data_IF_800261606118
#
_entry.id   IF_800261606118
#
_cell.length_a   1.000
_cell.length_b   1.000
_cell.length_c   1.000
_cell.angle_alpha   90.00
_cell.angle_beta   90.00
_cell.angle_gamma   90.00
#
_symmetry.space_group_name_H-M   'P 1'
#
loop_
_entity.id
_entity.type
_entity.pdbx_description
1 polymer ?
#
# COMPACT_ATOMS: atom_id res chain seq x y z
N UNK A 1 26.21 25.75 -15.56
CA UNK A 1 24.68 24.94 -14.58
C UNK A 1 24.97 25.73 -13.25
N UNK A 2 25.79 26.45 -12.31
CA UNK A 2 25.51 26.02 -10.90
C UNK A 2 24.59 27.53 -10.55
N UNK A 3 24.01 28.09 -11.82
CA UNK A 3 22.93 29.64 -11.32
C UNK A 3 21.95 28.65 -11.67
N UNK A 4 21.78 28.22 -12.52
CA UNK A 4 20.06 27.57 -12.63
C UNK A 4 20.04 26.08 -11.96
N UNK A 5 20.90 25.32 -11.59
CA UNK A 5 21.09 24.33 -10.86
C UNK A 5 19.33 24.35 -9.83
N UNK A 6 19.48 25.10 -8.68
CA UNK A 6 18.22 25.27 -8.03
C UNK A 6 16.91 24.90 -8.28
N UNK A 7 16.76 25.72 -9.83
CA UNK A 7 15.32 25.83 -10.24
C UNK A 7 15.11 24.23 -10.98
N UNK A 8 16.49 23.72 -11.78
CA UNK A 8 16.32 22.35 -12.30
C UNK A 8 16.23 21.28 -11.52
N UNK A 9 16.61 21.08 -9.93
CA UNK A 9 16.62 20.59 -9.03
C UNK A 9 15.41 20.46 -8.49
N UNK A 10 14.36 21.68 -8.37
CA UNK A 10 13.26 21.52 -7.46
C UNK A 10 12.20 21.06 -8.73
N UNK A 11 12.27 21.52 -10.06
CA UNK A 11 11.45 21.09 -11.37
C UNK A 11 11.91 19.38 -11.89
N UNK A 12 12.83 18.62 -11.02
CA UNK A 12 13.17 17.76 -10.82
C UNK A 12 12.69 16.83 -10.15
N UNK A 13 12.35 17.27 -8.67
CA UNK A 13 12.10 16.37 -7.56
C UNK A 13 10.66 16.55 -7.54
N UNK A 14 9.98 17.99 -8.32
CA UNK A 14 8.74 17.50 -8.49
C UNK A 14 8.38 16.84 -9.46
N UNK A 15 8.75 16.73 -9.89
CA UNK A 15 8.48 15.53 -10.98
C UNK A 15 8.75 14.12 -10.85
N UNK A 16 9.69 13.83 -10.14
CA UNK A 16 9.89 12.80 -9.36
C UNK A 16 8.79 12.57 -8.51
N UNK A 17 8.13 13.10 -7.64
CA UNK A 17 6.74 13.04 -6.85
C UNK A 17 5.45 12.62 -7.65
N UNK A 18 5.30 13.26 -9.23
CA UNK A 18 3.87 12.88 -9.84
C UNK A 18 4.14 11.43 -11.21
N UNK A 19 5.20 11.45 -11.47
CA UNK A 19 5.51 10.13 -12.76
C UNK A 19 5.55 8.99 -12.16
N UNK A 20 5.06 7.86 -13.16
CA UNK A 20 5.39 6.40 -12.72
C UNK A 20 6.69 6.41 -12.67
N UNK A 21 7.25 4.92 -12.68
CA UNK A 21 8.46 4.11 -12.09
C UNK A 21 9.49 5.15 -13.08
N UNK A 22 9.16 4.55 -14.53
CA UNK A 22 10.34 4.80 -15.41
C UNK A 22 10.66 6.18 -15.83
N UNK A 23 9.97 7.30 -15.76
CA UNK A 23 10.21 8.36 -16.04
C UNK A 23 10.50 8.98 -14.88
N UNK A 24 10.29 8.08 -13.49
CA UNK A 24 11.25 8.40 -12.14
C UNK A 24 12.71 8.32 -11.88
N UNK A 25 13.06 7.38 -12.93
CA UNK A 25 13.82 6.19 -13.17
C UNK A 25 15.34 7.85 -13.93
N UNK A 26 14.28 8.44 -14.61
CA UNK A 26 14.89 9.04 -15.58
C UNK A 26 15.32 10.15 -15.24
N UNK A 27 14.68 10.83 -14.58
CA UNK A 27 14.22 11.99 -13.13
C UNK A 27 15.99 11.64 -12.15
N UNK A 28 16.03 10.24 -11.73
CA UNK A 28 17.13 9.77 -10.61
C UNK A 28 18.40 10.19 -11.38
N UNK A 29 18.28 9.29 -12.72
CA UNK A 29 19.71 9.57 -13.71
C UNK A 29 20.02 10.76 -13.91
N UNK A 30 18.68 11.97 -13.81
CA UNK A 30 19.55 13.03 -14.16
C UNK A 30 19.86 13.51 -12.91
N UNK A 31 19.56 13.66 -11.69
CA UNK A 31 19.93 14.24 -10.56
C UNK A 31 21.31 13.61 -10.22
N UNK A 32 21.51 12.07 -10.21
CA UNK A 32 22.63 11.85 -10.14
C UNK A 32 24.21 12.41 -11.07
N UNK A 33 23.65 12.39 -12.39
CA UNK A 33 24.41 12.92 -13.19
C UNK A 33 24.91 14.20 -12.77
N UNK A 34 24.32 15.10 -12.48
CA UNK A 34 23.94 16.30 -11.37
C UNK A 34 24.87 16.15 -10.02
N UNK A 35 25.01 15.08 -9.59
CA UNK A 35 25.79 15.02 -8.03
C UNK A 35 27.11 14.81 -8.83
N UNK A 36 27.35 13.84 -10.10
CA UNK A 36 28.66 13.73 -10.00
C UNK A 36 29.33 14.86 -10.89
N UNK A 37 28.66 15.99 -11.72
CA UNK A 37 29.11 16.82 -12.65
C UNK A 37 29.38 18.61 -11.99
N UNK A 38 28.12 18.79 -11.03
CA UNK A 38 28.05 20.03 -10.57
C UNK A 38 29.07 20.07 -9.65
N UNK A 39 29.14 21.49 -8.83
CA UNK A 39 29.73 21.88 -7.00
C UNK A 39 29.20 20.91 -6.22
N UNK A 40 29.62 20.26 -5.73
CA UNK A 40 29.06 19.31 -4.14
C UNK A 40 28.11 20.21 -3.53
N UNK A 41 28.94 21.57 -2.93
CA UNK A 41 28.24 22.45 -2.42
C UNK A 41 26.66 22.91 -2.38
N UNK A 42 26.83 23.25 -4.29
CA UNK A 42 25.52 23.89 -4.88
C UNK A 42 24.89 23.17 -4.84
N UNK A 43 24.78 21.33 -5.62
CA UNK A 43 24.17 20.59 -5.21
C UNK A 43 23.65 20.13 -4.04
N UNK A 44 24.74 20.05 -3.21
CA UNK A 44 23.78 19.99 -1.69
C UNK A 44 22.72 20.97 -1.35
N UNK A 45 23.29 22.40 -1.41
CA UNK A 45 22.08 23.26 -1.13
C UNK A 45 20.88 23.17 -2.08
N UNK A 46 20.81 22.61 -3.20
CA UNK A 46 19.56 22.45 -3.82
C UNK A 46 18.56 21.35 -3.33
N UNK A 47 19.55 20.36 -3.20
CA UNK A 47 18.70 19.24 -2.71
C UNK A 47 18.13 19.33 -1.44
N UNK A 48 18.68 20.28 0.11
CA UNK A 48 18.58 20.58 0.88
C UNK A 48 17.14 21.34 1.07
N UNK A 49 17.21 22.42 0.20
CA UNK A 49 15.70 23.58 -0.58
C UNK A 49 14.99 22.72 -1.01
N UNK A 50 14.97 21.69 -2.22
CA UNK A 50 14.07 21.65 -2.78
C UNK A 50 13.58 20.40 -2.85
N UNK A 51 14.21 19.17 -1.65
CA UNK A 51 13.69 17.87 -1.34
C UNK A 51 13.22 17.58 -0.21
N UNK A 52 13.90 18.20 1.46
CA UNK A 52 13.36 17.17 2.31
C UNK A 52 12.26 17.86 2.95
N UNK A 53 11.81 19.29 2.85
CA UNK A 53 10.45 19.48 3.09
C UNK A 53 9.45 19.45 2.19
N UNK A 54 9.51 18.59 1.27
CA UNK A 54 7.93 17.81 0.24
C UNK A 54 7.36 17.21 0.67
N UNK A 55 5.68 17.06 0.81
CA UNK A 55 4.63 16.30 1.32
C UNK A 55 5.16 15.23 0.85
N UNK A 56 5.12 14.55 -0.32
CA UNK A 56 5.49 13.41 -1.23
C UNK A 56 6.68 12.90 -0.68
N UNK A 57 6.49 11.47 -0.15
CA UNK A 57 7.63 10.54 0.60
C UNK A 57 8.86 10.28 -0.09
N UNK A 58 8.48 9.95 -1.75
CA UNK A 58 8.84 9.44 -2.95
C UNK A 58 10.60 10.64 -3.19
N UNK A 59 9.81 12.05 -3.15
CA UNK A 59 10.25 13.17 -3.34
C UNK A 59 11.60 13.52 -2.60
N UNK A 60 11.26 13.26 -0.61
CA UNK A 60 12.01 13.15 0.60
C UNK A 60 13.33 11.66 0.07
N UNK A 61 12.48 10.83 -0.18
CA UNK A 61 13.84 9.66 -0.33
C UNK A 61 14.84 9.90 -1.42
N UNK A 62 13.82 10.42 -2.57
CA UNK A 62 15.08 11.00 -3.60
C UNK A 62 16.11 12.01 -3.07
N UNK A 63 15.69 12.73 -2.39
CA UNK A 63 16.60 14.20 -2.45
C UNK A 63 17.57 13.24 -0.96
N UNK A 64 16.67 12.52 -0.13
CA UNK A 64 17.94 11.52 0.52
C UNK A 64 19.08 11.07 0.22
N UNK A 65 18.64 10.31 -1.08
CA UNK A 65 19.56 9.56 -1.52
C UNK A 65 21.02 9.82 -2.14
N UNK A 66 20.58 10.80 -3.08
CA UNK A 66 21.24 11.79 -3.47
C UNK A 66 22.21 12.62 -2.26
N UNK A 67 21.89 13.11 -1.59
CA UNK A 67 22.16 13.91 -0.09
C UNK A 67 23.15 13.07 0.56
N UNK A 68 22.79 11.32 0.64
CA UNK A 68 23.68 11.11 1.12
C UNK A 68 25.12 10.61 0.71
N UNK A 69 24.73 10.50 -0.92
CA UNK A 69 26.20 10.38 -1.78
C UNK A 69 26.99 11.87 -1.84
N UNK A 70 26.61 12.56 -1.52
CA UNK A 70 27.15 13.81 -1.48
C UNK A 70 28.06 14.29 0.08
N UNK A 71 27.25 14.01 0.85
CA UNK A 71 27.90 13.68 2.27
C UNK A 71 28.75 12.99 2.30
N UNK A 72 29.30 11.84 1.51
CA UNK A 72 30.00 11.08 1.80
C UNK A 72 31.51 11.01 1.16
N UNK A 73 31.02 12.02 -0.45
CA UNK A 73 31.72 12.93 -1.12
C UNK A 73 32.54 13.43 -0.76
N UNK A 74 31.92 14.47 -0.03
CA UNK A 74 32.32 15.92 0.93
C UNK A 74 32.93 15.55 1.95
N UNK A 75 32.97 14.71 2.60
CA UNK A 75 33.54 13.86 3.56
C UNK A 75 33.33 14.80 5.33
N UNK A 76 33.05 14.09 6.24
CA UNK A 76 32.57 14.23 7.41
C UNK A 76 34.09 15.28 8.33
N UNK A 77 35.11 15.37 7.88
CA UNK A 77 35.75 16.27 7.84
C UNK A 77 35.61 17.96 7.56
N UNK A 78 35.21 18.20 6.08
CA UNK A 78 34.80 18.79 5.60
C UNK A 78 33.24 19.64 6.29
N UNK A 79 32.58 18.80 6.26
CA UNK A 79 30.88 19.09 6.62
C UNK A 79 31.06 19.20 8.30
N UNK A 80 31.80 18.85 9.08
CA UNK A 80 31.43 19.30 10.56
C UNK A 80 32.85 20.40 10.58
N UNK A 81 33.68 20.71 9.70
CA UNK A 81 34.52 22.18 9.82
C UNK A 81 34.10 23.09 10.25
N UNK A 82 32.91 23.14 10.56
CA UNK A 82 31.47 24.75 11.00
C UNK A 82 31.86 25.48 10.61
N UNK A 83 32.35 25.37 9.04
CA UNK A 83 31.63 26.33 7.95
C UNK A 83 30.19 26.26 7.97
N UNK A 84 29.98 27.90 8.28
CA UNK A 84 28.58 28.26 8.41
C UNK A 84 27.16 27.73 7.22
N UNK A 85 28.10 27.84 6.02
CA UNK A 85 27.07 27.78 4.63
C UNK A 85 26.40 25.99 5.05
N UNK A 86 27.10 25.09 5.29
CA UNK A 86 27.52 23.96 4.38
C UNK A 86 27.12 22.77 6.06
N UNK A 87 27.65 23.26 7.16
CA UNK A 87 27.82 22.38 8.83
C UNK A 87 26.03 22.99 9.08
N UNK A 88 25.83 24.16 9.07
CA UNK A 88 24.77 24.96 9.60
C UNK A 88 23.28 24.10 8.99
N UNK A 89 23.26 23.61 8.00
CA UNK A 89 22.42 23.23 6.88
C UNK A 89 22.32 21.90 6.51
N UNK A 90 23.46 21.19 7.04
CA UNK A 90 23.67 19.90 6.97
C UNK A 90 23.21 18.81 7.98
N UNK A 91 23.51 19.73 9.35
CA UNK A 91 23.34 18.46 10.65
C UNK A 91 21.73 18.42 10.99
N UNK A 92 21.29 19.78 10.75
CA UNK A 92 19.81 19.82 10.99
C UNK A 92 18.85 18.58 10.10
N UNK A 93 19.49 19.02 8.96
CA UNK A 93 18.72 18.29 7.67
C UNK A 93 18.72 16.66 8.09
N UNK A 94 19.86 15.98 8.32
CA UNK A 94 20.38 14.91 8.90
C UNK A 94 19.56 14.02 9.62
N UNK A 95 19.19 15.27 11.16
CA UNK A 95 18.76 15.27 11.99
C UNK A 95 17.13 14.90 11.53
N UNK A 96 16.56 15.64 10.81
CA UNK A 96 15.19 15.80 10.28
C UNK A 96 14.93 14.51 9.56
N UNK A 97 15.53 14.13 8.84
CA UNK A 97 15.64 12.66 8.00
C UNK A 97 15.94 11.47 9.08
N UNK A 98 16.53 11.58 9.57
CA UNK A 98 16.70 10.09 10.77
C UNK A 98 15.16 10.14 11.24
N UNK A 99 13.98 10.86 11.44
CA UNK A 99 13.15 10.96 11.91
C UNK A 99 11.16 11.21 10.87
N UNK A 100 12.27 11.14 9.32
CA UNK A 100 11.13 10.90 8.65
C UNK A 100 10.15 9.87 8.33
N UNK A 101 8.77 9.83 7.83
CA UNK A 101 7.89 9.35 8.28
C UNK A 101 7.89 8.10 6.90
N UNK A 102 8.83 8.36 5.91
CA UNK A 102 8.83 7.62 5.31
C UNK A 102 10.36 6.63 5.48
N UNK A 103 10.32 5.52 5.36
CA UNK A 103 11.41 4.54 6.03
C UNK A 103 12.34 4.58 5.00
N UNK A 104 12.50 4.70 3.80
CA UNK A 104 13.73 4.69 2.56
C UNK A 104 14.24 6.13 3.03
N UNK A 105 13.42 7.58 3.21
CA UNK A 105 14.21 8.64 3.80
C UNK A 105 14.84 8.04 5.05
N UNK A 106 14.05 7.78 6.34
CA UNK A 106 14.86 7.43 7.29
C UNK A 106 15.86 6.65 6.89
N UNK A 107 16.40 5.77 6.23
CA UNK A 107 17.49 4.58 6.19
C UNK A 107 18.16 5.86 5.86
N UNK A 108 18.40 6.66 4.27
CA UNK A 108 20.00 7.43 4.22
C UNK A 108 19.94 8.51 5.48
N UNK A 109 19.20 9.21 5.77
CA UNK A 109 19.39 9.73 7.28
C UNK A 109 20.21 8.83 8.53
N UNK A 110 19.96 7.80 8.04
CA UNK A 110 20.34 7.18 9.41
C UNK A 110 21.98 7.06 9.00
N UNK A 111 22.29 6.53 7.55
CA UNK A 111 23.48 6.48 6.60
C UNK A 111 24.08 7.38 7.29
N UNK A 112 23.75 8.66 6.64
CA UNK A 112 24.39 9.68 6.56
C UNK A 112 25.10 10.62 8.29
N UNK A 113 23.94 10.36 9.34
CA UNK A 113 24.43 10.16 10.62
C UNK A 113 25.08 9.61 10.76
N UNK A 114 25.24 7.87 11.09
CA UNK A 114 26.30 6.78 10.92
C UNK A 114 27.80 7.54 10.68
N UNK A 115 27.78 8.00 8.89
CA UNK A 115 28.84 7.98 8.68
C UNK A 115 29.54 9.22 9.36
N UNK A 116 28.63 10.60 10.00
CA UNK A 116 28.98 11.71 10.29
C UNK A 116 29.44 11.81 11.36
N UNK A 117 28.72 10.15 12.50
CA UNK A 117 28.90 10.11 13.88
C UNK A 117 30.58 9.06 13.89
N UNK A 118 31.34 9.08 13.08
CA UNK A 118 32.61 8.79 13.43
C UNK A 118 33.68 9.94 13.18
N UNK A 119 33.28 10.65 13.28
CA UNK A 119 34.12 12.42 13.16
C UNK A 119 34.07 12.77 14.51
N UNK A 120 35.38 12.71 15.27
CA UNK A 120 35.94 13.51 16.22
C UNK A 120 35.40 14.46 16.93
N UNK A 121 34.71 15.61 15.65
CA UNK A 121 34.04 16.67 15.80
C UNK A 121 32.77 16.85 16.01
N UNK A 122 32.05 15.72 16.06
CA UNK A 122 30.90 15.45 15.80
C UNK A 122 30.10 15.87 17.08
N UNK A 123 29.75 15.58 18.05
CA UNK A 123 29.52 15.54 19.42
C UNK A 123 29.26 17.50 19.44
N UNK A 124 30.83 17.89 19.57
CA UNK A 124 30.98 19.53 19.46
C UNK A 124 30.04 20.01 18.49
N UNK A 125 30.02 19.51 17.38
CA UNK A 125 28.93 20.13 15.77
C UNK A 125 27.36 19.78 16.37
N UNK A 126 27.21 18.62 17.08
CA UNK A 126 25.62 18.69 17.18
C UNK A 126 24.90 19.28 18.12
N UNK A 127 25.74 19.49 19.46
CA UNK A 127 25.95 20.49 20.75
C UNK A 127 25.23 21.73 19.91
N UNK A 128 26.07 22.21 19.18
CA UNK A 128 26.06 23.48 18.73
C UNK A 128 24.84 23.70 17.60
N UNK A 129 24.64 22.83 16.53
CA UNK A 129 23.42 23.16 15.74
C UNK A 129 22.10 22.57 16.10
N UNK A 130 21.79 21.85 16.85
CA UNK A 130 20.95 20.76 17.34
C UNK A 130 20.51 21.42 18.39
N UNK A 131 18.80 21.41 18.78
CA UNK A 131 18.07 22.40 19.69
C UNK A 131 18.48 21.02 20.62
N UNK A 132 18.69 21.59 22.35
CA UNK A 132 19.11 20.50 23.23
C UNK A 132 17.86 19.53 23.31
N UNK A 133 16.61 20.08 23.30
CA UNK A 133 15.42 18.69 23.05
C UNK A 133 15.46 17.86 21.90
N UNK A 134 16.21 18.07 20.86
CA UNK A 134 16.27 16.71 19.90
C UNK A 134 17.52 15.80 20.03
N UNK A 135 18.64 16.24 20.87
CA UNK A 135 19.64 15.34 21.03
C UNK A 135 19.94 14.22 21.56
N UNK A 136 18.67 14.32 22.99
CA UNK A 136 18.76 12.88 23.05
C UNK A 136 18.42 11.72 22.70
N UNK A 137 17.46 12.44 21.39
CA UNK A 137 16.60 10.87 20.41
C UNK A 137 17.86 10.89 19.75
N UNK A 138 18.84 11.55 19.16
CA UNK A 138 20.16 11.68 17.75
C UNK A 138 20.80 10.85 18.73
N UNK A 139 21.53 10.96 20.14
CA UNK A 139 22.43 10.13 20.46
C UNK A 139 21.60 8.69 20.91
N UNK A 140 20.58 8.47 21.17
CA UNK A 140 20.32 7.17 21.25
C UNK A 140 20.11 6.67 19.90
N UNK A 141 19.50 7.05 18.95
CA UNK A 141 19.94 6.92 17.05
C UNK A 141 21.32 6.42 17.04
N UNK A 142 22.03 7.05 17.45
CA UNK A 142 23.70 6.74 17.21
C UNK A 142 24.44 5.83 18.11
N UNK A 143 24.14 5.78 19.50
CA UNK A 143 24.39 4.28 19.73
C UNK A 143 24.01 3.66 19.58
N UNK A 144 22.22 3.61 18.43
CA UNK A 144 21.66 2.18 18.35
C UNK A 144 22.46 1.93 17.04
N UNK A 145 22.93 2.87 15.88
CA UNK A 145 23.16 2.61 15.04
C UNK A 145 24.86 1.86 14.77
N UNK A 146 25.83 2.72 15.57
CA UNK A 146 27.11 1.53 16.55
C UNK A 146 26.93 0.08 16.79
N UNK A 147 25.92 -0.38 17.53
CA UNK A 147 25.44 -1.03 18.20
C UNK A 147 24.90 -2.39 17.40
N UNK A 148 24.08 -2.10 16.66
CA UNK A 148 23.51 -2.77 15.88
C UNK A 148 23.51 -2.53 14.29
N UNK A 149 23.83 -1.46 13.93
CA UNK A 149 24.47 -1.11 12.31
C UNK A 149 23.08 -0.40 11.71
N UNK A 150 23.31 -0.33 10.46
CA UNK A 150 22.53 0.45 9.67
C UNK A 150 20.94 -0.10 9.19
N UNK A 151 21.13 -1.72 9.59
CA UNK A 151 20.03 -2.52 8.68
C UNK A 151 19.95 -2.45 7.65
N UNK A 152 19.05 -3.25 7.01
CA UNK A 152 18.87 -3.38 5.66
C UNK A 152 18.28 -2.28 4.74
N UNK A 153 18.00 -2.00 3.76
CA UNK A 153 17.62 -0.72 3.22
C UNK A 153 15.95 -1.25 2.70
N UNK A 154 15.16 0.09 3.67
CA UNK A 154 13.73 -0.83 2.76
C UNK A 154 13.51 -1.05 1.28
N UNK A 155 13.44 -1.98 0.82
CA UNK A 155 13.16 -1.91 -0.79
C UNK A 155 11.49 -1.26 -1.24
N UNK A 156 11.75 -0.28 -2.61
CA UNK A 156 10.58 0.19 -2.83
C UNK A 156 9.81 -1.13 -3.54
N UNK A 157 8.09 -0.45 -2.76
CA UNK A 157 7.26 -1.62 -3.11
C UNK A 157 7.90 -1.44 -4.88
N UNK A 158 7.85 -2.79 -5.76
CA UNK A 158 8.00 -2.81 -6.76
C UNK A 158 7.28 -1.89 -7.94
N UNK A 159 7.86 -1.09 -8.81
CA UNK A 159 7.40 0.12 -9.51
C UNK A 159 8.03 -0.78 -10.79
N UNK A 160 7.50 -0.74 -11.68
CA UNK A 160 7.62 -1.80 -13.15
C UNK A 160 8.63 -0.87 -14.22
N UNK A 161 8.91 -2.19 -14.69
CA UNK A 161 10.11 -1.46 -16.03
C UNK A 161 11.48 -1.02 -16.29
N UNK A 162 12.24 -2.28 -16.77
CA UNK A 162 13.33 -2.01 -18.02
C UNK A 162 14.64 -2.02 -17.55
N UNK A 163 14.97 -3.44 -18.10
CA UNK A 163 15.90 -3.80 -19.45
C UNK A 163 16.87 -3.67 -19.75
N UNK A 164 17.88 -5.18 -19.45
CA UNK A 164 19.14 -4.62 -20.32
C UNK A 164 20.61 -4.55 -19.91
N UNK A 165 21.69 -5.15 -19.44
CA UNK A 165 22.46 -6.35 -19.52
C UNK A 165 23.31 -6.66 -19.09
N UNK A 166 23.93 -7.77 -18.81
CA UNK A 166 25.15 -8.31 -19.07
C UNK A 166 25.50 -9.77 -17.83
N UNK A 167 25.35 -10.63 -18.36
CA UNK A 167 26.22 -12.38 -17.89
C UNK A 167 27.15 -11.85 -16.57
N UNK A 168 27.63 -12.42 -16.17
CA UNK A 168 28.37 -12.60 -14.79
C UNK A 168 28.11 -13.08 -13.67
N UNK A 169 28.31 -14.09 -13.71
CA UNK A 169 28.43 -15.11 -12.38
C UNK A 169 27.62 -15.29 -10.94
N UNK A 170 27.31 -16.15 -10.50
CA UNK A 170 27.14 -17.56 -10.54
C UNK A 170 25.94 -18.48 -9.52
N UNK A 171 26.49 -19.89 -10.39
CA UNK A 171 25.16 -20.83 -10.00
C UNK A 171 25.39 -21.08 -8.50
N UNK A 172 24.48 -20.98 -7.94
CA UNK A 172 24.39 -21.78 -6.16
C UNK A 172 23.08 -22.47 -6.45
N UNK A 173 23.13 -23.60 -6.80
CA UNK A 173 21.96 -24.74 -6.87
C UNK A 173 21.83 -24.73 -5.40
N UNK A 174 20.13 -24.49 -5.16
CA UNK A 174 19.48 -24.71 -4.06
C UNK A 174 18.48 -26.17 -4.53
N UNK A 175 18.92 -27.46 -3.44
CA UNK A 175 17.62 -29.03 -3.67
C UNK A 175 16.22 -28.51 -3.56
N UNK A 176 15.46 -28.97 -5.25
CA UNK A 176 14.56 -29.44 -5.16
C UNK A 176 14.02 -30.42 -4.03
N UNK A 177 12.63 -30.13 -3.31
CA UNK A 177 12.23 -31.13 -2.69
C UNK A 177 10.89 -31.04 -3.40
N UNK A 178 10.82 -31.64 -4.29
CA UNK A 178 9.47 -32.03 -4.98
C UNK A 178 9.23 -33.69 -3.78
N UNK A 179 7.73 -33.54 -3.13
CA UNK A 179 7.53 -34.75 -2.12
C UNK A 179 6.29 -35.20 -3.41
N UNK A 180 6.35 -36.24 -3.63
CA UNK A 180 5.21 -36.75 -4.12
C UNK A 180 4.73 -37.58 -3.26
N UNK A 181 3.28 -37.71 -3.35
CA UNK A 181 2.33 -38.48 -2.23
C UNK A 181 2.28 -40.43 -2.47
N UNK A 182 2.79 -41.01 -1.83
CA UNK A 182 2.18 -42.54 -2.11
C UNK A 182 1.28 -42.61 -1.02
N UNK A 183 0.44 -43.29 -1.84
CA UNK A 183 -1.05 -43.93 -1.15
C UNK A 183 -1.03 -45.01 -0.62
N UNK A 184 -1.74 -44.84 1.21
CA UNK A 184 -2.17 -45.96 1.91
C UNK A 184 -1.37 -47.07 2.57
N UNK A 185 -1.08 -46.79 3.86
CA UNK A 185 -1.45 -47.79 5.10
C UNK A 185 -1.70 -47.45 6.33
N UNK A 186 -2.84 -46.97 6.71
CA UNK A 186 -3.50 -47.26 8.03
C UNK A 186 -2.69 -47.27 9.49
N UNK A 187 -3.30 -46.52 10.69
CA UNK A 187 -2.76 -46.85 11.89
C UNK A 187 -1.79 -46.14 12.42
N UNK A 188 -1.88 -44.78 13.09
CA UNK A 188 -1.30 -44.53 14.34
C UNK A 188 -1.29 -42.86 14.72
N UNK A 189 -2.07 -42.78 15.57
CA UNK A 189 -1.83 -41.51 16.37
C UNK A 189 -0.86 -40.38 16.80
N UNK A 190 -0.50 -40.15 16.00
CA UNK A 190 0.76 -39.50 16.78
C UNK A 190 0.64 -37.73 15.90
N UNK A 191 0.03 -37.23 16.75
CA UNK A 191 0.09 -35.77 16.79
C UNK A 191 1.57 -34.68 16.47
N UNK A 192 1.83 -34.65 15.36
CA UNK A 192 3.19 -34.42 15.30
C UNK A 192 3.10 -32.71 15.63
N UNK A 193 3.80 -32.66 16.88
CA UNK A 193 4.80 -31.31 17.19
C UNK A 193 5.82 -30.81 16.11
N UNK A 194 5.09 -30.13 15.36
CA UNK A 194 5.89 -29.47 14.15
C UNK A 194 6.69 -28.44 15.43
N UNK A 195 7.62 -28.31 15.21
CA UNK A 195 8.99 -27.34 16.11
C UNK A 195 8.59 -26.36 15.44
N UNK A 196 8.43 -25.31 16.69
CA UNK A 196 8.53 -23.59 16.42
C UNK A 196 9.51 -23.18 15.68
N UNK A 197 10.85 -23.93 15.87
CA UNK A 197 11.76 -23.36 14.73
C UNK A 197 11.38 -23.42 13.05
N UNK A 198 10.87 -24.96 13.01
CA UNK A 198 10.40 -25.35 11.88
C UNK A 198 9.32 -24.00 11.18
N UNK A 199 8.71 -24.15 11.90
CA UNK A 199 7.61 -22.48 11.64
C UNK A 199 7.74 -21.51 10.99
N UNK A 200 8.77 -21.25 12.17
CA UNK A 200 9.73 -19.98 11.70
C UNK A 200 10.49 -19.39 10.39
N UNK A 201 11.28 -20.65 10.72
CA UNK A 201 12.00 -21.13 9.13
C UNK A 201 11.14 -21.12 7.65
N UNK A 202 10.16 -21.46 8.21
CA UNK A 202 9.18 -21.48 6.74
C UNK A 202 8.64 -20.35 6.86
N UNK A 203 8.07 -19.82 7.31
CA UNK A 203 7.54 -18.32 7.29
C UNK A 203 8.60 -17.08 6.94
N UNK A 204 9.80 -17.58 7.10
CA UNK A 204 10.94 -16.88 6.51
C UNK A 204 11.00 -17.41 5.09
N UNK A 205 11.39 -18.29 4.73
CA UNK A 205 11.16 -18.95 3.37
C UNK A 205 10.05 -18.44 2.63
N UNK A 206 8.84 -18.82 3.20
CA UNK A 206 7.26 -17.79 2.47
C UNK A 206 7.70 -16.33 2.36
N UNK A 207 8.13 -15.70 3.06
CA UNK A 207 8.82 -14.16 2.97
C UNK A 207 9.75 -13.79 1.76
N UNK A 208 10.58 -14.73 1.57
CA UNK A 208 11.44 -14.88 0.68
C UNK A 208 10.86 -14.97 -0.62
N UNK A 209 10.71 -16.10 -0.56
CA UNK A 209 9.46 -16.04 -2.33
C UNK A 209 8.50 -15.01 -2.61
N UNK A 210 7.79 -14.68 -1.18
CA UNK A 210 6.75 -13.79 -1.62
C UNK A 210 7.22 -12.32 -2.15
N UNK A 211 8.30 -12.57 -1.87
CA UNK A 211 9.45 -10.92 -2.27
C UNK A 211 10.68 -11.27 -3.64
N UNK A 212 10.30 -12.63 -3.72
CA UNK A 212 11.32 -12.86 -4.96
C UNK A 212 11.15 -11.72 -6.25
N UNK A 213 12.17 -11.35 -7.31
CA UNK A 213 12.64 -10.58 -8.07
C UNK A 213 12.07 -11.59 -9.27
N UNK A 214 11.27 -12.65 -9.38
CA UNK A 214 11.31 -13.29 -10.08
C UNK A 214 9.44 -13.85 -9.82
N UNK A 215 8.93 -12.91 -10.79
CA UNK A 215 7.20 -13.65 -10.30
C UNK A 215 7.02 -14.73 -10.29
N UNK A 216 7.24 -15.36 -11.22
CA UNK A 216 6.83 -17.18 -10.97
C UNK A 216 7.31 -17.48 -9.62
N UNK A 217 8.57 -17.47 -8.93
CA UNK A 217 8.28 -17.84 -7.61
C UNK A 217 7.42 -16.83 -6.45
N UNK A 218 6.94 -15.84 -7.36
CA UNK A 218 6.09 -15.08 -6.54
C UNK A 218 4.46 -15.83 -6.86
N UNK A 219 4.54 -16.21 -7.51
CA UNK A 219 3.15 -16.95 -7.62
C UNK A 219 3.02 -18.06 -7.32
N UNK A 220 4.13 -19.43 -7.60
CA UNK A 220 4.65 -20.14 -6.56
C UNK A 220 4.51 -20.54 -4.87
N UNK A 221 4.80 -19.02 -4.91
CA UNK A 221 4.26 -18.98 -3.17
C UNK A 221 2.78 -18.37 -2.77
N UNK A 222 2.58 -17.97 -3.85
CA UNK A 222 1.16 -17.47 -4.03
C UNK A 222 0.11 -18.79 -3.74
N UNK A 223 0.43 -19.73 -4.77
CA UNK A 223 -0.13 -20.83 -4.67
C UNK A 223 -0.08 -21.74 -3.46
N UNK A 224 1.16 -22.13 -2.76
CA UNK A 224 1.76 -21.97 -1.23
C UNK A 224 0.70 -21.48 -0.14
N UNK A 225 0.81 -20.28 -0.36
CA UNK A 225 0.31 -19.96 0.99
C UNK A 225 -1.11 -20.19 1.00
N UNK A 226 -2.03 -20.51 -0.64
CA UNK A 226 -3.74 -20.96 -0.68
C UNK A 226 -3.76 -22.56 0.35
N UNK A 227 -2.53 -23.55 -0.05
CA UNK A 227 -2.98 -24.62 0.58
C UNK A 227 -2.25 -24.44 2.33
N UNK A 228 -1.54 -23.54 2.57
CA UNK A 228 -1.07 -23.44 4.01
C UNK A 228 -1.97 -22.61 5.08
N UNK A 229 -2.60 -22.03 4.15
CA UNK A 229 -3.69 -21.01 4.62
C UNK A 229 -4.22 -21.40 5.99
N UNK A 230 -5.11 -22.21 6.42
CA UNK A 230 -5.30 -22.59 7.64
C UNK A 230 -4.71 -22.50 9.01
N UNK A 231 -3.59 -23.38 8.23
CA UNK A 231 -2.49 -23.24 9.77
C UNK A 231 -1.31 -22.12 9.76
N UNK A 232 -1.42 -21.19 8.89
CA UNK A 232 -0.63 -20.13 8.91
C UNK A 232 -1.64 -18.85 8.61
N UNK A 233 -2.85 -18.32 9.10
CA UNK A 233 -3.67 -17.03 8.70
C UNK A 233 -2.99 -15.75 9.15
N UNK A 234 -1.86 -15.35 9.96
CA UNK A 234 -1.12 -14.66 9.88
C UNK A 234 -0.06 -13.88 9.21
N UNK A 235 0.49 -15.14 8.43
CA UNK A 235 0.76 -14.55 7.54
C UNK A 235 0.25 -14.67 6.06
N UNK A 236 -0.63 -14.99 5.94
CA UNK A 236 -1.88 -14.80 4.75
C UNK A 236 -2.02 -13.31 4.71
N UNK A 237 -2.69 -12.72 6.04
CA UNK A 237 -2.97 -11.21 5.95
C UNK A 237 -1.76 -10.05 5.79
N UNK A 238 -0.95 -10.54 6.03
CA UNK A 238 0.45 -9.95 5.94
C UNK A 238 1.15 -9.67 4.20
N UNK A 239 0.67 -11.26 3.35
CA UNK A 239 1.19 -11.23 2.40
C UNK A 239 0.03 -10.90 1.57
N UNK A 240 -1.19 -11.21 1.39
CA UNK A 240 -2.05 -10.41 0.77
C UNK A 240 -2.45 -9.26 0.11
N UNK A 241 -2.12 -8.95 1.77
CA UNK A 241 -1.88 -7.05 1.56
C UNK A 241 -1.46 -6.74 0.32
N UNK A 242 0.05 -6.94 -0.05
CA UNK A 242 1.19 -6.47 -0.67
C UNK A 242 1.15 -7.43 -1.71
N UNK A 243 0.30 -8.36 -2.17
CA UNK A 243 0.27 -9.30 -3.76
C UNK A 243 -0.88 -8.85 -4.10
N UNK A 244 -2.07 -8.29 -3.56
CA UNK A 244 -3.30 -7.39 -4.10
C UNK A 244 -3.12 -6.25 -4.68
N UNK A 245 -1.60 -5.51 -3.81
CA UNK A 245 -1.17 -4.03 -4.17
C UNK A 245 -0.10 -3.90 -5.41
N UNK A 246 0.10 -5.70 -5.77
CA UNK A 246 1.35 -6.03 -6.74
C UNK A 246 1.38 -5.05 -8.05
N UNK A 247 2.63 -4.61 -8.62
CA UNK A 247 2.21 -3.86 -9.76
C UNK A 247 2.38 -4.70 -11.17
N UNK A 248 2.94 -6.21 -11.03
CA UNK A 248 3.06 -7.33 -12.00
C UNK A 248 1.55 -7.76 -12.22
N UNK A 249 0.60 -7.56 -13.38
CA UNK A 249 -0.63 -7.84 -13.57
C UNK A 249 -0.59 -9.43 -13.24
N UNK A 250 0.23 -10.05 -13.51
CA UNK A 250 -0.06 -11.42 -13.24
C UNK A 250 -0.04 -12.23 -12.08
N UNK A 251 0.38 -11.53 -11.22
CA UNK A 251 1.07 -11.78 -9.74
C UNK A 251 -0.49 -11.29 -9.04
N UNK A 252 -0.40 -10.00 -9.51
CA UNK A 252 -1.67 -9.69 -9.18
C UNK A 252 -3.04 -10.28 -9.52
N UNK A 253 -3.03 -10.51 -10.48
CA UNK A 253 -4.33 -11.41 -11.05
C UNK A 253 -4.26 -13.14 -10.19
N UNK A 254 -3.29 -13.68 -10.14
CA UNK A 254 -3.22 -14.61 -9.30
C UNK A 254 -3.32 -14.39 -7.88
N UNK A 255 -3.14 -13.45 -7.48
CA UNK A 255 -3.42 -12.95 -5.96
C UNK A 255 -5.06 -12.51 -5.30
N UNK A 256 -5.36 -12.39 -6.32
CA UNK A 256 -6.90 -11.98 -6.38
C UNK A 256 -7.76 -13.32 -6.68
N UNK A 257 -7.20 -14.37 -7.53
CA UNK A 257 -7.79 -15.51 -7.77
C UNK A 257 -7.86 -16.22 -6.47
N UNK A 258 -5.95 -16.34 -5.67
CA UNK A 258 -6.00 -17.24 -4.56
C UNK A 258 -6.63 -16.37 -3.61
N UNK A 259 -7.19 -15.15 -3.41
CA UNK A 259 -8.23 -14.47 -2.42
C UNK A 259 -9.17 -15.36 -2.27
N UNK A 260 -10.04 -16.06 -3.34
CA UNK A 260 -11.51 -16.31 -3.02
C UNK A 260 -11.20 -18.41 -2.52
N UNK A 261 -9.95 -18.75 -2.55
CA UNK A 261 -10.41 -20.05 -2.08
C UNK A 261 -10.12 -19.86 -0.44
N UNK A 262 -8.78 -18.63 -0.68
CA UNK A 262 -8.59 -18.44 0.69
C UNK A 262 -9.84 -17.61 1.83
N UNK A 263 -10.14 -17.17 1.00
CA UNK A 263 -11.65 -16.56 2.14
C UNK A 263 -12.83 -17.76 1.88
N UNK A 264 -12.74 -18.39 1.31
CA UNK A 264 -13.68 -19.50 1.76
C UNK A 264 -13.08 -20.57 3.13
N UNK A 265 -12.01 -20.77 3.15
CA UNK A 265 -11.28 -21.39 4.29
C UNK A 265 -11.31 -20.72 5.77
N UNK A 266 -10.89 -19.71 5.42
CA UNK A 266 -10.22 -18.83 6.82
C UNK A 266 -11.74 -17.73 7.06
N UNK A 267 -12.81 -17.58 6.51
CA UNK A 267 -14.32 -17.65 6.71
C UNK A 267 -14.08 -16.27 7.90
N UNK A 268 -15.35 -16.47 9.23
CA UNK A 268 -14.91 -15.08 9.71
C UNK A 268 -13.67 -14.86 10.81
N UNK A 269 -12.34 -15.72 10.36
CA UNK A 269 -11.39 -15.52 11.11
C UNK A 269 -10.72 -14.15 10.10
N UNK A 270 -10.98 -13.57 9.24
CA UNK A 270 -10.89 -12.86 8.44
C UNK A 270 -11.67 -11.20 8.45
N UNK A 271 -12.67 -11.39 9.70
CA UNK A 271 -13.20 -10.38 9.95
C UNK A 271 -12.66 -9.17 10.52
N UNK A 272 -11.51 -9.69 11.31
CA UNK A 272 -10.55 -8.03 11.82
C UNK A 272 -9.50 -7.57 10.77
N UNK A 273 -9.89 -8.18 9.64
CA UNK A 273 -8.67 -7.80 8.46
C UNK A 273 -9.96 -7.30 7.44
N UNK A 274 -10.83 -7.56 7.27
CA UNK A 274 -12.26 -6.65 6.38
C UNK A 274 -11.99 -5.08 6.20
N UNK A 275 -11.80 -4.52 7.42
CA UNK A 275 -10.95 -3.15 6.62
C UNK A 275 -10.27 -2.85 6.10
N UNK A 276 -9.37 -3.59 5.87
CA UNK A 276 -7.77 -3.01 4.49
C UNK A 276 -8.28 -4.06 3.73
N UNK A 277 -8.41 -5.46 3.80
CA UNK A 277 -8.38 -6.36 2.62
C UNK A 277 -9.79 -5.70 1.50
N UNK A 278 -10.88 -5.52 2.07
CA UNK A 278 -11.94 -4.74 1.35
C UNK A 278 -11.87 -3.68 0.44
N UNK A 279 -10.80 -2.52 0.65
CA UNK A 279 -10.46 -1.64 -0.07
C UNK A 279 -8.93 -2.28 -0.60
N UNK A 280 -8.49 -2.89 -0.82
CA UNK A 280 -7.50 -3.27 -1.24
C UNK A 280 -7.86 -3.88 -2.60
N UNK A 281 -9.23 -4.79 -2.56
CA UNK A 281 -9.95 -5.90 -3.80
C UNK A 281 -10.28 -4.29 -4.39
N UNK A 282 -11.65 -3.51 -3.70
CA UNK A 282 -12.47 -2.78 -4.73
C UNK A 282 -11.77 -1.49 -5.30
N UNK A 283 -10.53 -0.77 -4.24
CA UNK A 283 -10.10 0.39 -5.04
C UNK A 283 -9.54 0.40 -6.38
N UNK A 284 -8.68 -0.55 -6.64
CA UNK A 284 -8.07 -0.48 -8.12
C UNK A 284 -8.09 -1.43 -8.58
N UNK A 285 -8.89 -2.90 -8.52
CA UNK A 285 -9.16 -4.16 -9.56
C UNK A 285 -10.84 -3.56 -10.19
N UNK A 286 -11.62 -3.53 -9.19
CA UNK A 286 -12.96 -3.68 -10.66
C UNK A 286 -13.28 -2.60 -11.93
N UNK A 287 -12.40 -1.44 -11.52
CA UNK A 287 -12.21 -0.53 -12.56
C UNK A 287 -10.65 -1.09 -13.38
N UNK A 288 -9.98 -1.88 -12.93
CA UNK A 288 -9.06 -2.46 -14.09
C UNK A 288 -9.26 -2.65 -15.87
N UNK A 289 -8.75 -2.00 -16.46
CA UNK A 289 -8.77 -1.93 -17.53
C UNK A 289 -8.64 -3.50 -18.44
N UNK A 290 -7.76 -4.51 -17.52
CA UNK A 290 -7.42 -5.73 -17.65
C UNK A 290 -8.76 -6.51 -17.16
N UNK A 291 -9.66 -7.16 -18.18
CA UNK A 291 -10.98 -7.53 -17.93
C UNK A 291 -10.83 -9.11 -16.91
N UNK A 292 -9.56 -9.43 -16.88
CA UNK A 292 -8.98 -10.96 -16.18
C UNK A 292 -9.55 -10.51 -14.39
N UNK A 293 -8.50 -9.19 -14.37
CA UNK A 293 -8.34 -8.37 -13.31
C UNK A 293 -9.56 -8.13 -12.53
N UNK A 294 -10.14 -7.48 -13.21
CA UNK A 294 -11.38 -6.90 -13.09
C UNK A 294 -12.59 -8.01 -12.46
N UNK A 295 -12.30 -9.45 -13.38
CA UNK A 295 -13.52 -10.53 -13.15
C UNK A 295 -12.98 -11.17 -12.01
N UNK A 296 -11.83 -11.20 -11.45
CA UNK A 296 -11.40 -11.97 -10.53
C UNK A 296 -11.23 -11.10 -9.07
N UNK A 297 -11.36 -9.58 -9.39
CA UNK A 297 -12.12 -9.17 -8.25
C UNK A 297 -13.20 -8.92 -7.84
N UNK A 298 -14.13 -9.10 -8.53
CA UNK A 298 -15.70 -9.32 -8.52
C UNK A 298 -15.37 -10.40 -8.30
N UNK A 299 -15.09 -11.78 -8.40
CA UNK A 299 -14.85 -13.04 -7.70
C UNK A 299 -14.52 -12.82 -6.57
N UNK A 300 -13.86 -12.07 -5.84
CA UNK A 300 -13.12 -12.19 -4.69
C UNK A 300 -14.20 -11.36 -4.02
N UNK A 301 -14.82 -10.21 -4.01
CA UNK A 301 -16.10 -9.63 -3.92
C UNK A 301 -17.14 -10.45 -3.40
N UNK A 302 -17.20 -11.74 -4.43
CA UNK A 302 -18.13 -12.55 -4.07
C UNK A 302 -18.06 -13.52 -3.29
N UNK A 303 -16.97 -13.94 -3.00
CA UNK A 303 -16.28 -15.10 -2.33
C UNK A 303 -16.77 -14.09 -0.56
N UNK A 304 -16.25 -13.22 -0.75
CA UNK A 304 -16.41 -12.52 0.32
C UNK A 304 -18.11 -12.54 1.26
N UNK A 305 -18.50 -12.33 0.30
CA UNK A 305 -20.33 -12.63 0.31
C UNK A 305 -20.58 -13.81 0.71
N UNK A 306 -20.26 -14.68 0.00
CA UNK A 306 -20.92 -16.39 0.34
C UNK A 306 -20.14 -16.87 1.95
N UNK A 307 -19.05 -16.27 2.20
CA UNK A 307 -18.00 -16.99 3.20
C UNK A 307 -18.08 -15.90 4.97
N UNK A 308 -18.40 -15.25 4.52
CA UNK A 308 -18.47 -13.72 5.81
C UNK A 308 -19.82 -13.50 6.26
N UNK A 309 -20.07 -12.95 7.41
CA UNK A 309 -21.08 -12.70 8.01
C UNK A 309 -21.19 -11.16 6.82
N UNK A 310 -22.61 -11.04 6.32
CA UNK A 310 -22.99 -10.25 5.61
C UNK A 310 -22.68 -9.41 6.39
N UNK A 311 -23.33 -8.93 7.43
CA UNK A 311 -23.37 -7.65 8.38
C UNK A 311 -22.61 -6.90 8.53
N UNK A 312 -20.93 -7.53 8.28
CA UNK A 312 -19.17 -7.02 8.45
C UNK A 312 -19.39 -6.56 7.18
N UNK A 313 -19.90 -6.59 6.03
CA UNK A 313 -19.44 -6.09 5.07
C UNK A 313 -20.54 -5.59 4.61
N UNK A 314 -21.56 -4.87 4.97
CA UNK A 314 -22.51 -3.69 4.84
C UNK A 314 -21.89 -2.39 4.47
N UNK A 315 -21.60 -1.66 5.83
CA UNK A 315 -20.65 -0.64 6.17
C UNK A 315 -19.42 -0.55 4.84
N UNK A 316 -18.70 -1.56 5.14
CA UNK A 316 -17.61 -1.27 4.13
C UNK A 316 -17.92 -0.78 2.37
N UNK A 317 -18.82 -1.66 2.23
CA UNK A 317 -19.49 -1.49 0.74
C UNK A 317 -20.41 -0.40 0.61
N UNK A 318 -21.32 -0.20 1.51
CA UNK A 318 -22.01 1.33 1.26
C UNK A 318 -20.90 2.44 1.40
N UNK A 319 -20.06 2.09 2.05
CA UNK A 319 -19.20 3.37 2.39
C UNK A 319 -18.28 3.82 0.66
N UNK A 320 -17.75 2.69 0.50
CA UNK A 320 -16.80 2.23 -0.87
C UNK A 320 -17.75 2.22 -2.37
N UNK A 321 -18.71 2.33 -2.54
CA UNK A 321 -20.01 2.56 -3.29
C UNK A 321 -20.27 4.13 -3.17
N UNK A 322 -19.93 4.66 -2.10
CA UNK A 322 -20.30 6.29 -2.32
C UNK A 322 -19.32 7.01 -2.90
N UNK A 323 -18.12 6.64 -2.50
CA UNK A 323 -16.56 7.70 -3.17
C UNK A 323 -16.11 6.79 -4.53
N UNK A 324 -16.57 5.28 -5.05
CA UNK A 324 -15.57 5.21 -6.24
C UNK A 324 -16.30 5.32 -7.64
N UNK A 325 -16.14 5.07 -8.58
CA UNK A 325 -16.50 5.94 -9.90
C UNK A 325 -16.56 4.66 -10.68
N UNK A 326 -17.24 4.73 -12.08
CA UNK A 326 -17.07 3.68 -13.33
C UNK A 326 -17.73 3.07 -12.92
N UNK A 327 -16.92 1.83 -13.63
CA UNK A 327 -17.77 0.37 -13.30
C UNK A 327 -18.05 -0.20 -11.96
N UNK A 328 -16.32 0.10 -10.74
CA UNK A 328 -16.45 -0.01 -9.83
C UNK A 328 -17.86 0.05 -8.78
N UNK A 329 -18.12 1.39 -8.92
CA UNK A 329 -18.98 2.22 -8.24
C UNK A 329 -20.56 1.08 -8.25
N UNK A 330 -20.88 0.96 -9.98
CA UNK A 330 -22.00 0.24 -10.08
C UNK A 330 -22.11 -1.29 -9.61
N UNK A 331 -21.08 -2.16 -9.58
CA UNK A 331 -20.91 -3.30 -9.36
C UNK A 331 -20.97 -3.41 -7.90
N UNK A 332 -20.82 -2.42 -7.33
CA UNK A 332 -20.72 -2.10 -5.57
C UNK A 332 -22.32 -1.91 -4.77
N UNK A 333 -22.92 -1.26 -6.07
CA UNK A 333 -24.39 -0.79 -5.96
C UNK A 333 -25.26 -1.76 -5.58
N UNK A 334 -25.01 -2.83 -6.82
CA UNK A 334 -25.64 -4.64 -6.87
C UNK A 334 -25.34 -4.84 -6.13
N UNK A 335 -23.82 -4.66 -5.06
CA UNK A 335 -23.57 -6.15 -4.06
C UNK A 335 -24.74 -5.72 -2.77
N UNK A 336 -24.61 -4.12 -2.51
CA UNK A 336 -25.34 -3.44 -1.85
C UNK A 336 -26.70 -4.10 -2.19
N UNK A 337 -27.35 -3.40 -2.87
CA UNK A 337 -28.76 -4.50 -3.17
C UNK A 337 -29.07 -5.85 -2.87
N UNK A 338 -28.19 -6.89 -3.48
CA UNK A 338 -28.35 -8.13 -2.57
C UNK A 338 -28.02 -8.24 -1.29
N UNK A 339 -27.17 -7.51 -0.57
CA UNK A 339 -27.44 -7.39 1.22
C UNK A 339 -28.17 -6.68 1.74
N UNK A 340 -28.91 -5.55 0.83
CA UNK A 340 -30.67 -4.94 1.65
C UNK A 340 -31.71 -6.63 1.58
N UNK A 341 -31.70 -6.97 0.25
CA UNK A 341 -32.43 -8.31 0.53
C UNK A 341 -32.13 -9.44 0.78
N UNK A 342 -31.13 -9.82 1.60
CA UNK A 342 -30.45 -10.77 2.38
C UNK A 342 -30.57 -10.47 4.12
N UNK A 343 -29.95 -9.54 4.24
CA UNK A 343 -30.20 -8.89 5.83
C UNK A 343 -31.51 -8.24 6.85
N UNK A 344 -32.17 -7.61 5.41
CA UNK A 344 -33.27 -7.06 6.06
C UNK A 344 -34.60 -7.70 6.93
N UNK A 345 -34.21 -8.71 6.51
CA UNK A 345 -35.54 -9.76 6.98
C UNK A 345 -35.45 -9.92 8.37
N UNK A 346 -33.98 -9.59 8.91
CA UNK A 346 -33.11 -10.28 10.35
C UNK A 346 -32.62 -9.15 10.79
N UNK A 347 -32.34 -7.93 10.05
CA UNK A 347 -31.45 -6.81 10.68
C UNK A 347 -31.88 -5.86 9.93
N UNK A 348 -33.33 -5.07 10.18
CA UNK A 348 -33.89 -3.74 9.15
C UNK A 348 -33.28 -2.45 9.87
N UNK A 349 -33.10 -2.55 10.93
CA UNK A 349 -32.43 -1.82 11.78
C UNK A 349 -31.35 -1.05 11.17
N UNK A 350 -30.16 -2.23 10.80
CA UNK A 350 -28.83 -1.86 10.39
C UNK A 350 -28.88 -1.96 9.17
N UNK A 351 -29.76 -2.31 8.15
CA UNK A 351 -30.08 -2.11 6.74
C UNK A 351 -30.46 -0.70 6.98
N UNK A 352 -31.41 -0.41 7.18
CA UNK A 352 -31.90 1.20 7.27
C UNK A 352 -30.67 2.28 7.62
N UNK A 353 -30.38 2.30 8.67
CA UNK A 353 -29.28 2.88 9.12
C UNK A 353 -27.86 2.99 8.12
N UNK A 354 -27.66 1.75 7.75
CA UNK A 354 -26.22 1.95 6.53
C UNK A 354 -26.83 1.84 5.28
N UNK A 355 -27.91 1.49 4.73
CA UNK A 355 -27.96 1.52 3.40
C UNK A 355 -28.61 2.87 2.63
N UNK A 356 -29.66 3.75 3.57
CA UNK A 356 -30.37 4.76 3.75
C UNK A 356 -29.44 5.98 2.99
N UNK A 357 -28.24 6.48 3.57
CA UNK A 357 -27.67 7.48 3.62
C UNK A 357 -26.70 7.52 1.88
N UNK A 358 -26.21 5.93 1.56
CA UNK A 358 -25.86 5.93 0.52
C UNK A 358 -26.72 6.44 -0.39
N UNK A 359 -28.23 5.53 -0.63
CA UNK A 359 -29.10 5.72 -1.45
C UNK A 359 -29.24 7.17 -1.44
N UNK A 360 -29.70 7.74 -0.64
CA UNK A 360 -30.29 9.38 -0.59
C UNK A 360 -28.89 9.72 -1.32
N UNK A 361 -27.92 9.71 -1.23
CA UNK A 361 -26.78 10.12 -1.92
C UNK A 361 -26.32 9.64 -3.24
N UNK A 362 -27.16 8.83 -3.75
CA UNK A 362 -26.94 8.25 -5.21
C UNK A 362 -28.59 9.55 -6.19
N UNK A 363 -29.25 9.30 -4.95
CA UNK A 363 -30.47 10.47 -5.88
C UNK A 363 -30.19 11.54 -5.93
N UNK A 364 -29.65 12.14 -4.33
CA UNK A 364 -28.96 13.41 -4.59
C UNK A 364 -27.86 14.36 -5.63
N UNK A 365 -27.50 13.28 -6.22
CA UNK A 365 -26.61 13.59 -6.91
C UNK A 365 -26.69 13.58 -8.11
N UNK A 366 -27.01 14.89 -8.91
CA UNK A 366 -27.18 15.50 -9.88
C UNK A 366 -26.26 15.14 -11.06
N UNK A 367 -24.89 14.60 -10.59
CA UNK A 367 -23.61 14.29 -11.77
C UNK A 367 -24.12 12.79 -12.10
N UNK A 368 -24.98 12.11 -11.82
CA UNK A 368 -24.67 10.54 -11.91
C UNK A 368 -25.13 10.12 -12.87
N UNK A 369 -23.95 9.31 -13.86
CA UNK A 369 -24.61 8.92 -15.03
C UNK A 369 -25.67 8.03 -14.76
N UNK A 370 -26.19 7.47 -16.47
CA UNK A 370 -27.52 6.93 -16.01
C UNK A 370 -27.37 5.64 -16.54
N UNK A 371 -26.02 4.80 -16.28
CA UNK A 371 -25.48 3.60 -15.54
C UNK A 371 -25.96 3.65 -13.87
N UNK A 372 -25.04 4.78 -13.32
CA UNK A 372 -25.74 4.68 -12.22
C UNK A 372 -27.11 5.17 -11.27
N UNK A 373 -28.00 5.69 -12.26
CA UNK A 373 -29.24 5.60 -11.77
C UNK A 373 -29.98 4.25 -12.14
N UNK A 374 -29.39 3.55 -13.13
CA UNK A 374 -29.90 2.08 -13.38
C UNK A 374 -29.64 1.40 -12.18
N UNK A 375 -28.32 1.32 -11.32
CA UNK A 375 -27.96 0.43 -10.42
C UNK A 375 -28.69 1.04 -8.92
N UNK A 376 -28.90 2.33 -8.91
CA UNK A 376 -29.82 3.04 -8.11
C UNK A 376 -31.37 2.31 -8.11
N UNK A 377 -31.70 2.49 -8.91
CA UNK A 377 -32.87 1.67 -9.60
C UNK A 377 -33.28 0.11 -8.92
N UNK A 378 -32.30 -0.45 -8.86
CA UNK A 378 -31.80 -1.80 -8.06
C UNK A 378 -32.17 -1.69 -6.95
N UNK A 379 -30.95 -0.81 -6.42
CA UNK A 379 -30.97 -0.54 -5.37
C UNK A 379 -32.41 0.06 -4.37
N UNK A 380 -33.47 0.80 -5.15
CA UNK A 380 -34.44 1.10 -4.51
C UNK A 380 -35.71 0.36 -4.89
N UNK A 381 -35.38 -0.57 -5.67
CA UNK A 381 -36.31 -1.81 -6.14
C UNK A 381 -36.04 -2.88 -4.44
N UNK A 382 -35.05 -3.20 -4.42
CA UNK A 382 -34.51 -3.99 -3.20
C UNK A 382 -35.28 -3.50 -1.63
N UNK A 383 -34.64 -2.16 -1.56
CA UNK A 383 -35.18 -1.27 -0.33
C UNK A 383 -36.81 -1.34 -0.73
N UNK A 384 -37.64 -0.53 -1.32
CA UNK A 384 -38.65 -0.85 -1.78
C UNK A 384 -39.36 -2.25 -1.17
N UNK A 385 -39.02 -3.81 -2.13
CA UNK A 385 -39.52 -5.04 -1.51
C UNK A 385 -40.04 -4.97 0.11
N UNK A 386 -38.85 -4.59 0.68
CA UNK A 386 -38.84 -4.62 1.99
C UNK A 386 -39.30 -3.62 3.21
N UNK A 387 -38.69 -2.55 2.69
CA UNK A 387 -39.57 -1.26 3.50
C UNK A 387 -41.04 -0.94 3.23
N UNK A 388 -41.49 -1.28 1.84
CA UNK A 388 -43.13 -0.74 1.37
C UNK A 388 -42.74 1.02 1.40
N UNK A 389 -43.85 1.54 2.05
CA UNK A 389 -44.31 2.87 2.50
C UNK A 389 -43.39 3.58 3.24
N UNK A 390 -42.71 2.78 3.99
CA UNK A 390 -42.02 3.45 5.14
C UNK A 390 -40.59 3.82 4.64
N UNK A 391 -40.55 3.72 3.11
CA UNK A 391 -39.04 4.22 2.66
C UNK A 391 -39.94 5.06 1.73
N UNK A 392 -40.88 5.94 1.08
CA UNK A 392 -41.49 6.85 1.37
C UNK A 392 -41.83 7.73 2.31
N UNK A 393 -42.42 7.41 3.72
CA UNK A 393 -42.56 8.21 4.54
C UNK A 393 -40.96 8.68 5.12
N UNK A 394 -39.92 7.97 5.13
CA UNK A 394 -38.32 8.17 5.22
C UNK A 394 -37.71 9.23 4.37
N UNK A 395 -38.40 9.28 3.02
CA UNK A 395 -38.00 9.82 2.22
C UNK A 395 -38.64 11.43 2.35
N UNK A 396 -39.62 11.47 2.70
CA UNK A 396 -40.55 12.62 3.06
C UNK A 396 -40.07 13.23 4.26
N UNK A 397 -39.81 12.50 5.42
CA UNK A 397 -39.41 13.11 6.60
C UNK A 397 -37.87 13.64 6.44
N UNK A 398 -36.66 13.34 5.68
CA UNK A 398 -35.73 13.04 6.00
C UNK A 398 -35.38 14.15 4.40
N UNK A 399 -35.48 13.93 3.16
CA UNK A 399 -34.74 14.44 2.03
C UNK A 399 -35.54 15.73 1.04
N UNK A 400 -35.16 16.23 0.53
CA UNK A 400 -35.63 17.38 -0.47
C UNK A 400 -36.14 17.00 -1.64
N UNK A 401 -37.42 17.67 -1.95
CA UNK A 401 -38.58 17.50 -2.93
C UNK A 401 -38.08 16.98 -4.12
N UNK A 402 -36.82 16.94 -4.88
CA UNK A 402 -36.20 16.15 -5.64
C UNK A 402 -35.67 14.71 -5.54
N UNK A 403 -35.55 14.63 -4.13
CA UNK A 403 -35.04 12.92 -4.35
C UNK A 403 -35.85 12.76 -4.16
N UNK A 404 -37.18 12.78 -3.49
CA UNK A 404 -38.62 12.52 -3.59
C UNK A 404 -38.93 12.06 -4.26
N UNK A 405 -38.78 13.14 -5.64
CA UNK A 405 -39.71 13.12 -7.05
C UNK A 405 -38.65 11.91 -7.65
N UNK A 406 -37.43 11.96 -7.69
CA UNK A 406 -36.77 10.65 -8.01
C UNK A 406 -36.50 9.92 -7.45
N UNK A 407 -36.80 9.57 -6.56
CA UNK A 407 -37.70 7.87 -5.60
C UNK A 407 -38.80 7.28 -6.61
N UNK A 408 -40.06 8.28 -6.43
CA UNK A 408 -41.10 7.63 -6.91
C UNK A 408 -40.83 7.42 -8.62
N UNK A 409 -39.70 8.05 -9.32
CA UNK A 409 -39.82 7.97 -10.98
C UNK A 409 -39.00 6.83 -10.75
N UNK A 410 -38.17 5.92 -9.78
CA UNK A 410 -37.55 5.02 -9.90
C UNK A 410 -38.20 4.37 -9.61
N UNK A 411 -38.84 3.97 -8.64
CA UNK A 411 -40.18 2.86 -8.28
C UNK A 411 -41.47 2.46 -9.31
N UNK A 412 -41.51 3.94 -10.18
CA UNK A 412 -42.61 3.56 -11.09
C UNK A 412 -41.90 2.87 -12.68
N UNK A 413 -40.50 2.93 -12.52
CA UNK A 413 -39.61 2.25 -13.57
C UNK A 413 -39.85 0.97 -13.66
N UNK A 414 -40.01 0.59 -12.41
CA UNK A 414 -39.48 -1.09 -11.91
C UNK A 414 -41.00 -1.58 -12.18
#
# INVERSE_FOLDING_TARGET
>A
MDQELDATVRALLQKAGECNAFIRQDVERALDSMVQHCSLTRSMSALLTGGLGHLNSVVRKCAAQRLSALVERLGAARLLSGAKDVTERILPAVCKLVQDSSQEARYFGRQMLLFLSSHRDFDKMLEKFISAKDLPAIRDTVFTLKTKGLGEMPQDAPSARGRRSLSGSGVMRTSSLTREPLSSSRYDTKVSVHSLADRSEYIKQMKMLLNSKDFRERIKAIDQLVRDCEENPALVFDALKARLQESNSKVNLRALEALQPIVALLRDSLAPVLNILIPAVVDNHLNSKNSSISTAALGAVQALMHNIDNSLLLQPFCSKAQYLSGKAKLDLIERVAELVTELYPRRPQLVEQKVLPLFWTLLGSSSNSGSVRTAAAKLAEALHAHMGQTLLENAAASQPTNVQSDLKQLLRAV
#
